data_IF_234568567121
#
_entry.id   IF_234568567121
#
_cell.length_a   1.000
_cell.length_b   1.000
_cell.length_c   1.000
_cell.angle_alpha   90.00
_cell.angle_beta   90.00
_cell.angle_gamma   90.00
#
_symmetry.space_group_name_H-M   'P 1'
#
loop_
_entity.id
_entity.type
_entity.pdbx_description
1 polymer ?
#
# COMPACT_ATOMS: atom_id res chain seq x y z
N UNK A 1 -12.54 -7.17 -22.81
CA UNK A 1 -13.47 -6.58 -22.23
C UNK A 1 -13.72 -4.91 -22.76
N UNK A 2 -14.37 -4.68 -23.03
CA UNK A 2 -14.52 -3.49 -23.69
C UNK A 2 -14.37 -2.43 -22.20
N UNK A 3 -14.10 -1.25 -22.10
CA UNK A 3 -14.11 -0.47 -21.15
C UNK A 3 -15.25 0.10 -20.52
N UNK A 4 -16.06 0.37 -20.82
CA UNK A 4 -17.01 0.28 -20.08
C UNK A 4 -17.73 -0.21 -19.15
N UNK A 5 -17.48 -1.80 -19.60
CA UNK A 5 -17.37 -2.77 -18.21
C UNK A 5 -16.40 -2.48 -17.21
N UNK A 6 -15.74 -1.85 -17.32
CA UNK A 6 -15.29 -1.30 -15.96
C UNK A 6 -15.22 -0.03 -15.43
N UNK A 7 -16.23 0.13 -15.59
CA UNK A 7 -16.89 1.83 -14.68
C UNK A 7 -18.43 1.56 -14.36
N UNK A 8 -18.25 2.46 -13.67
CA UNK A 8 -20.01 2.28 -12.44
C UNK A 8 -20.57 3.75 -12.65
N UNK A 9 -22.09 4.00 -12.68
CA UNK A 9 -22.71 5.18 -12.74
C UNK A 9 -23.18 5.06 -11.26
N UNK A 10 -22.61 7.13 -11.27
CA UNK A 10 -22.70 6.91 -9.52
C UNK A 10 -24.31 7.66 -8.83
N UNK A 11 -25.01 7.55 -10.19
CA UNK A 11 -26.79 8.20 -9.61
C UNK A 11 -27.42 6.49 -8.65
N UNK A 12 -26.49 5.23 -9.22
CA UNK A 12 -27.14 4.13 -8.56
C UNK A 12 -26.48 3.95 -7.42
N UNK A 13 -25.73 5.09 -6.29
CA UNK A 13 -25.34 5.26 -5.19
C UNK A 13 -26.08 5.43 -4.08
N UNK A 14 -27.41 6.55 -4.86
CA UNK A 14 -27.68 7.32 -3.68
C UNK A 14 -28.66 6.18 -2.72
N UNK A 15 -29.52 5.30 -3.30
CA UNK A 15 -30.06 4.09 -2.17
C UNK A 15 -29.80 3.59 -1.52
N UNK A 16 -28.24 3.29 -1.68
CA UNK A 16 -27.03 3.10 -0.76
C UNK A 16 -26.40 3.38 0.49
N UNK A 17 -26.57 5.02 -0.10
CA UNK A 17 -26.49 5.72 0.85
C UNK A 17 -27.00 6.10 2.02
N UNK A 18 -28.34 6.42 1.73
CA UNK A 18 -29.48 6.57 2.53
C UNK A 18 -29.54 4.72 3.57
N UNK A 19 -29.57 3.49 3.07
CA UNK A 19 -29.33 2.52 3.79
C UNK A 19 -28.36 2.62 4.61
N UNK A 20 -27.32 2.63 4.01
CA UNK A 20 -25.98 2.85 4.60
C UNK A 20 -26.49 3.82 6.31
N UNK A 21 -26.95 5.14 5.73
CA UNK A 21 -26.97 5.91 7.29
C UNK A 21 -28.30 5.35 8.22
N UNK A 22 -28.95 4.90 7.45
CA UNK A 22 -29.89 4.43 8.58
C UNK A 22 -29.27 3.18 9.35
N UNK A 23 -28.66 2.21 8.37
CA UNK A 23 -28.05 1.20 9.36
C UNK A 23 -26.67 1.60 10.85
N UNK A 24 -25.93 2.64 9.90
CA UNK A 24 -25.21 3.25 11.61
C UNK A 24 -25.92 3.82 12.44
N UNK A 25 -27.00 4.79 12.07
CA UNK A 25 -27.80 5.77 13.01
C UNK A 25 -28.40 4.24 13.98
N UNK A 26 -28.52 3.03 14.02
CA UNK A 26 -28.97 1.77 14.97
C UNK A 26 -27.50 1.69 15.47
N UNK A 27 -26.68 2.01 15.17
CA UNK A 27 -25.17 1.15 16.17
C UNK A 27 -24.83 1.56 17.28
N UNK A 28 -24.64 1.61 18.33
CA UNK A 28 -24.08 2.03 19.77
C UNK A 28 -22.85 2.44 20.02
N UNK A 29 -21.84 1.97 18.63
CA UNK A 29 -20.49 2.76 18.63
C UNK A 29 -20.95 4.11 18.12
N UNK A 30 -21.23 4.29 17.28
CA UNK A 30 -21.91 5.45 16.77
C UNK A 30 -22.31 6.67 17.97
N UNK A 31 -23.18 5.98 18.57
CA UNK A 31 -23.87 7.24 20.11
C UNK A 31 -22.99 7.71 20.77
N UNK A 32 -22.26 6.52 21.45
CA UNK A 32 -21.18 6.71 21.97
C UNK A 32 -19.59 7.72 21.18
N UNK A 33 -19.40 7.32 20.70
CA UNK A 33 -18.35 8.25 19.93
C UNK A 33 -19.06 9.74 19.35
N UNK A 34 -20.47 10.37 19.31
CA UNK A 34 -21.16 10.98 18.97
C UNK A 34 -20.87 11.50 17.44
N UNK A 35 -21.08 10.46 16.63
CA UNK A 35 -20.77 10.91 15.46
C UNK A 35 -22.47 10.91 14.82
N UNK A 36 -22.35 12.34 13.70
CA UNK A 36 -23.62 13.14 13.14
C UNK A 36 -23.53 12.53 11.82
N UNK A 37 -24.40 10.96 11.83
CA UNK A 37 -24.35 10.54 10.42
C UNK A 37 -25.39 11.12 9.57
N UNK A 38 -26.50 11.81 9.97
CA UNK A 38 -27.39 12.50 9.13
C UNK A 38 -26.76 13.65 8.24
N UNK A 39 -25.63 14.28 8.71
CA UNK A 39 -24.92 15.05 8.09
C UNK A 39 -23.49 14.49 6.70
N UNK A 40 -23.30 13.06 7.11
CA UNK A 40 -22.37 12.76 5.88
C UNK A 40 -22.63 12.23 4.60
N UNK A 41 -21.36 12.69 3.70
CA UNK A 41 -21.39 13.42 3.09
C UNK A 41 -20.13 12.31 1.95
N UNK A 42 -20.46 11.44 0.84
CA UNK A 42 -19.63 10.67 0.47
C UNK A 42 -18.90 10.72 -0.91
N UNK A 43 -17.84 10.85 -1.05
CA UNK A 43 -17.34 11.50 -2.33
C UNK A 43 -16.42 10.20 -3.19
N UNK A 44 -16.96 9.79 -4.26
CA UNK A 44 -16.35 8.99 -4.98
C UNK A 44 -14.91 9.28 -5.71
N UNK A 45 -14.67 10.34 -5.69
CA UNK A 45 -13.25 10.99 -5.78
C UNK A 45 -13.61 11.78 -7.57
N UNK A 46 -12.16 11.82 -8.23
CA UNK A 46 -12.31 12.04 -9.52
C UNK A 46 -12.28 11.28 -10.65
N UNK A 47 -13.16 11.72 -11.32
CA UNK A 47 -13.70 11.00 -12.84
C UNK A 47 -11.98 10.31 -13.29
N UNK A 48 -11.96 9.20 -13.99
CA UNK A 48 -10.80 8.71 -15.32
C UNK A 48 -11.40 8.57 -16.15
N UNK A 49 -11.65 9.91 -17.96
CA UNK A 49 -11.79 9.97 -18.56
C UNK A 49 -13.75 9.92 -18.43
N UNK A 50 -14.11 10.58 -17.95
CA UNK A 50 -15.28 11.14 -17.64
C UNK A 50 -16.30 9.71 -16.97
N UNK A 51 -15.22 8.68 -16.59
CA UNK A 51 -15.91 7.68 -15.92
C UNK A 51 -15.38 7.02 -14.34
N UNK A 52 -16.13 6.38 -14.00
CA UNK A 52 -15.54 6.04 -12.16
C UNK A 52 -15.22 5.05 -12.25
N UNK A 53 -14.10 4.25 -11.93
CA UNK A 53 -13.09 3.30 -11.80
C UNK A 53 -14.12 1.80 -11.17
N UNK A 54 -14.41 0.62 -11.49
CA UNK A 54 -15.21 -0.27 -10.93
C UNK A 54 -14.16 -0.51 -9.06
N UNK A 55 -13.38 -0.02 -8.80
CA UNK A 55 -12.49 -0.42 -7.86
C UNK A 55 -12.89 0.77 -7.38
N UNK A 56 -13.09 2.16 -7.30
CA UNK A 56 -13.44 3.16 -6.85
C UNK A 56 -14.19 2.65 -5.35
N UNK A 57 -13.69 3.39 -4.36
CA UNK A 57 -14.58 3.31 -2.89
C UNK A 57 -14.84 4.66 -3.02
N UNK A 58 -16.47 5.10 -2.22
CA UNK A 58 -16.90 6.71 -1.48
C UNK A 58 -15.52 6.47 -0.43
N UNK A 59 -15.43 7.93 -0.06
CA UNK A 59 -14.56 8.19 1.03
C UNK A 59 -15.47 9.06 1.90
N UNK A 60 -15.36 9.47 2.72
CA UNK A 60 -16.31 10.50 3.60
C UNK A 60 -15.84 11.16 4.96
N UNK A 61 -16.13 12.11 5.57
CA UNK A 61 -15.65 12.41 7.11
C UNK A 61 -16.89 12.45 7.58
N UNK A 62 -16.83 12.18 8.63
CA UNK A 62 -18.03 11.93 9.79
C UNK A 62 -17.33 13.05 10.98
N UNK A 63 -18.40 13.82 11.15
CA UNK A 63 -18.03 15.07 12.16
C UNK A 63 -18.84 14.67 13.49
N UNK A 64 -18.51 15.27 14.79
CA UNK A 64 -18.97 14.93 15.82
C UNK A 64 -20.77 15.87 15.85
N UNK A 65 -21.28 16.22 17.27
CA UNK A 65 -22.33 16.76 17.15
C UNK A 65 -21.70 18.50 17.16
N UNK A 66 -20.87 18.49 17.54
CA UNK A 66 -19.84 20.30 17.40
C UNK A 66 -19.68 20.40 16.02
N UNK A 67 -19.87 19.66 14.80
CA UNK A 67 -19.54 19.67 13.50
C UNK A 67 -17.77 19.30 13.82
N UNK A 68 -17.11 18.61 14.53
CA UNK A 68 -15.65 18.53 14.69
C UNK A 68 -15.26 17.51 14.04
N UNK A 69 -14.58 17.36 12.79
CA UNK A 69 -14.18 16.10 11.78
C UNK A 69 -13.45 15.10 13.24
N UNK A 70 -14.68 14.23 13.27
CA UNK A 70 -14.37 12.59 14.15
C UNK A 70 -13.66 11.53 13.67
N UNK A 71 -14.05 11.30 12.18
CA UNK A 71 -13.69 9.67 12.07
C UNK A 71 -14.09 10.10 10.50
N UNK A 72 -13.56 8.88 9.82
CA UNK A 72 -13.25 8.94 8.50
C UNK A 72 -13.93 7.30 7.86
N UNK A 73 -14.66 7.44 6.69
CA UNK A 73 -15.62 6.26 6.25
C UNK A 73 -15.07 5.86 5.13
N UNK A 74 -15.23 5.06 4.62
CA UNK A 74 -14.95 4.28 3.39
C UNK A 74 -16.34 2.92 3.18
N UNK A 75 -16.70 3.35 1.86
CA UNK A 75 -17.71 2.42 1.38
C UNK A 75 -17.75 2.31 0.23
N UNK A 76 -17.70 0.61 0.02
CA UNK A 76 -17.07 0.34 -1.77
C UNK A 76 -18.40 0.62 -2.71
N UNK A 77 -18.16 0.97 -3.99
CA UNK A 77 -19.24 1.04 -4.88
C UNK A 77 -19.86 -0.18 -4.94
N UNK A 78 -21.18 -0.01 -6.14
CA UNK A 78 -21.99 -1.34 -5.96
C UNK A 78 -21.87 -2.31 -6.68
N UNK A 79 -20.33 -2.09 -7.90
CA UNK A 79 -19.68 -2.91 -8.36
C UNK A 79 -18.81 -3.58 -7.80
N UNK A 80 -17.76 -3.00 -7.18
CA UNK A 80 -17.06 -3.64 -6.09
C UNK A 80 -17.21 -3.76 -4.88
N UNK A 81 -18.76 -4.22 -4.81
CA UNK A 81 -18.93 -4.69 -2.93
C UNK A 81 -18.27 -5.24 -2.02
N UNK A 82 -16.92 -6.09 -2.18
CA UNK A 82 -16.51 -6.38 -1.84
C UNK A 82 -15.14 -5.64 -1.44
N UNK A 83 -14.78 -4.69 -1.90
CA UNK A 83 -13.51 -3.96 -2.06
C UNK A 83 -12.85 -3.78 -0.38
N UNK A 84 -13.95 -2.93 0.30
CA UNK A 84 -13.89 -2.16 1.59
C UNK A 84 -13.55 -3.62 2.39
N UNK A 85 -14.40 -4.68 2.67
CA UNK A 85 -14.17 -5.33 3.40
C UNK A 85 -13.07 -6.74 2.80
N UNK A 86 -12.49 -6.75 1.86
CA UNK A 86 -11.18 -7.39 1.26
C UNK A 86 -9.70 -6.49 1.67
N UNK A 87 -10.33 -5.03 1.68
CA UNK A 87 -8.80 -4.72 2.18
C UNK A 87 -8.89 -4.46 3.86
N UNK A 88 -10.32 -4.80 4.89
CA UNK A 88 -10.18 -4.82 6.12
C UNK A 88 -9.40 -6.02 6.55
N UNK A 89 -10.09 -7.26 5.91
CA UNK A 89 -9.38 -8.66 6.13
C UNK A 89 -7.67 -8.74 5.90
N UNK A 90 -7.80 -8.09 4.75
CA UNK A 90 -5.89 -7.73 4.48
C UNK A 90 -5.18 -7.46 5.72
N UNK A 91 -6.20 -6.13 6.15
CA UNK A 91 -5.05 -5.81 6.81
C UNK A 91 -5.57 -5.92 8.75
N UNK A 92 -5.94 -6.55 8.76
CA UNK A 92 -6.18 -7.79 10.10
C UNK A 92 -5.32 -8.78 9.60
N UNK A 93 -5.26 -9.52 8.76
CA UNK A 93 -4.33 -10.55 8.28
C UNK A 93 -2.82 -10.31 8.45
N UNK A 94 -2.54 -9.00 8.45
CA UNK A 94 -1.37 -8.26 8.53
C UNK A 94 -1.36 -8.24 9.97
N UNK A 95 -1.67 -7.51 10.74
CA UNK A 95 -2.20 -7.30 11.88
C UNK A 95 -1.77 -8.18 13.01
N UNK A 96 -2.31 -9.35 12.85
CA UNK A 96 -2.05 -10.85 13.24
C UNK A 96 -0.65 -11.49 12.92
N UNK A 97 -0.06 -11.12 11.86
CA UNK A 97 1.14 -11.51 11.32
C UNK A 97 2.45 -10.96 12.42
N UNK A 98 1.90 -9.66 12.46
CA UNK A 98 3.25 -8.72 12.82
C UNK A 98 3.28 -8.81 14.67
N UNK A 99 4.29 -8.78 15.61
CA UNK A 99 3.97 -8.57 16.90
C UNK A 99 3.82 -6.90 17.18
N UNK A 100 3.19 -7.12 18.52
CA UNK A 100 2.45 -5.93 19.14
C UNK A 100 2.82 -4.54 19.26
N UNK A 101 4.35 -5.09 19.36
CA UNK A 101 5.13 -3.47 18.88
C UNK A 101 5.09 -3.16 17.83
N UNK A 102 4.98 -3.91 16.63
CA UNK A 102 4.84 -3.17 14.95
C UNK A 102 3.78 -3.01 14.74
N UNK A 103 2.61 -3.54 15.02
CA UNK A 103 1.41 -4.31 14.63
C UNK A 103 0.11 -2.65 15.23
N UNK A 104 1.03 -1.96 15.87
CA UNK A 104 -0.05 -0.16 16.37
C UNK A 104 -0.06 0.29 15.34
N UNK A 105 0.71 0.34 14.08
CA UNK A 105 0.89 0.94 13.03
C UNK A 105 0.18 0.73 12.10
N UNK A 106 -0.47 -0.50 12.13
CA UNK A 106 -1.63 -0.88 10.89
C UNK A 106 -2.86 -0.23 11.05
N UNK A 107 -3.33 0.71 10.55
CA UNK A 107 -4.56 1.05 10.61
C UNK A 107 -6.04 -0.20 10.36
N UNK A 108 -7.05 0.00 11.56
CA UNK A 108 -7.66 -0.62 11.16
C UNK A 108 -9.36 -0.23 11.50
N UNK A 109 -10.22 -0.13 10.94
CA UNK A 109 -11.31 0.57 11.26
C UNK A 109 -11.59 0.01 12.57
N UNK A 110 -12.66 0.68 13.38
CA UNK A 110 -13.51 0.56 14.91
C UNK A 110 -14.74 -0.04 14.64
N UNK A 111 -15.32 0.59 13.45
CA UNK A 111 -16.58 -0.50 12.78
C UNK A 111 -16.61 -0.66 11.16
N UNK A 112 -16.71 -1.51 10.84
CA UNK A 112 -17.04 -1.92 9.42
C UNK A 112 -18.37 -3.22 9.42
N UNK A 113 -18.77 -3.25 8.37
CA UNK A 113 -20.01 -4.27 8.03
C UNK A 113 -20.54 -3.97 6.64
N UNK A 114 -21.39 -4.63 6.13
CA UNK A 114 -21.83 -4.72 4.55
C UNK A 114 -23.66 -3.93 4.99
N UNK A 115 -23.71 -3.23 4.03
CA UNK A 115 -25.71 -2.79 3.97
C UNK A 115 -25.76 -2.90 2.27
N UNK A 116 -26.86 -3.88 1.97
CA UNK A 116 -27.58 -4.28 0.77
C UNK A 116 -26.48 -4.89 0.37
N UNK A 117 -25.01 -5.94 0.77
CA UNK A 117 -24.11 -6.49 0.17
C UNK A 117 -22.62 -6.01 -0.38
N UNK A 118 -22.99 -4.47 -0.08
CA UNK A 118 -22.06 -3.16 -0.59
C UNK A 118 -21.21 -3.02 0.88
N UNK A 119 -19.95 -3.56 1.23
CA UNK A 119 -19.12 -3.37 2.27
C UNK A 119 -18.83 -1.69 2.47
N UNK A 120 -18.54 -1.67 3.84
CA UNK A 120 -18.44 -0.33 4.58
C UNK A 120 -17.08 -0.54 5.64
N UNK A 121 -16.47 0.62 5.87
CA UNK A 121 -15.73 0.19 7.43
C UNK A 121 -15.31 1.91 7.94
N UNK A 122 -15.70 2.54 9.06
CA UNK A 122 -15.42 3.47 9.62
C UNK A 122 -13.94 3.88 10.42
N UNK A 123 -12.90 4.49 10.59
CA UNK A 123 -11.55 4.39 11.26
C UNK A 123 -11.58 5.50 11.97
N UNK A 124 -10.93 5.60 13.18
CA UNK A 124 -9.81 6.92 13.61
C UNK A 124 -9.78 7.67 12.57
N UNK A 125 -10.08 9.37 12.43
CA UNK A 125 -9.42 9.83 11.78
C UNK A 125 -7.85 9.75 11.69
N UNK A 126 -7.37 9.97 10.78
CA UNK A 126 -5.99 9.98 10.53
C UNK A 126 -5.45 11.18 9.80
N UNK A 127 -4.61 12.37 9.95
CA UNK A 127 -4.11 12.99 9.05
C UNK A 127 -3.09 12.98 8.10
N UNK A 128 -3.20 13.39 6.80
CA UNK A 128 -2.30 13.32 5.77
C UNK A 128 -1.27 13.65 6.41
N UNK A 129 0.26 13.70 5.81
CA UNK A 129 1.60 14.21 5.96
C UNK A 129 0.91 15.75 5.19
N UNK A 130 1.66 16.72 5.85
CA UNK A 130 1.16 17.72 5.33
C UNK A 130 1.96 18.28 3.81
N UNK A 131 1.43 19.32 2.77
CA UNK A 131 1.68 19.92 1.81
C UNK A 131 3.03 21.03 1.89
N UNK A 132 2.57 21.33 3.01
CA UNK A 132 3.88 22.57 3.52
C UNK A 132 5.32 22.30 3.32
N UNK A 133 6.07 22.77 2.27
CA UNK A 133 7.80 22.23 2.28
C UNK A 133 8.11 22.69 2.68
N UNK A 134 8.36 23.47 4.39
CA UNK A 134 8.74 23.60 5.39
C UNK A 134 8.72 22.88 6.41
N UNK A 135 7.13 22.43 6.68
CA UNK A 135 6.99 21.47 7.69
C UNK A 135 7.11 20.33 7.33
N UNK A 136 6.77 19.72 6.12
CA UNK A 136 7.15 18.28 5.86
C UNK A 136 8.82 18.23 5.81
N UNK A 137 10.19 19.10 5.32
CA UNK A 137 11.59 18.87 5.79
C UNK A 137 11.89 18.49 7.09
N UNK A 138 10.71 18.80 8.49
CA UNK A 138 10.76 18.48 10.11
C UNK A 138 10.11 17.07 9.86
N UNK A 139 9.10 16.97 9.44
CA UNK A 139 7.80 15.91 9.72
C UNK A 139 8.76 14.49 8.92
N UNK A 140 9.45 14.74 7.57
CA UNK A 140 10.50 13.96 7.31
C UNK A 140 11.44 13.12 8.13
N UNK A 141 12.23 14.03 8.75
CA UNK A 141 12.96 14.18 9.32
C UNK A 141 12.98 13.10 10.94
N UNK A 142 11.93 13.18 11.62
CA UNK A 142 11.26 12.77 12.13
C UNK A 142 10.64 10.86 12.07
N UNK A 143 9.90 10.94 10.42
CA UNK A 143 9.51 9.83 10.46
C UNK A 143 10.14 9.06 9.41
N UNK A 144 10.71 9.42 8.86
CA UNK A 144 12.25 8.54 7.80
C UNK A 144 12.77 7.58 9.14
N UNK A 145 13.39 7.88 10.44
CA UNK A 145 14.07 6.70 11.18
C UNK A 145 13.23 5.65 11.96
N UNK A 146 11.69 6.04 11.95
CA UNK A 146 10.86 5.45 12.64
C UNK A 146 10.03 4.52 11.64
N UNK A 147 10.20 4.97 10.41
CA UNK A 147 8.92 4.09 9.10
C UNK A 147 10.41 3.08 8.72
N UNK A 148 11.45 3.52 8.88
CA UNK A 148 12.24 2.69 8.09
C UNK A 148 12.73 1.53 8.76
N UNK A 149 12.85 1.61 10.58
CA UNK A 149 13.46 0.79 11.70
C UNK A 149 11.98 -0.28 11.09
N UNK A 150 10.93 0.55 11.09
CA UNK A 150 9.41 -0.34 11.03
C UNK A 150 9.69 -1.49 10.09
N UNK A 151 9.59 -1.09 8.71
CA UNK A 151 10.12 -1.77 7.70
C UNK A 151 11.52 -2.94 7.82
N UNK A 152 12.17 -2.50 8.64
CA UNK A 152 13.54 -3.71 8.48
C UNK A 152 12.66 -4.58 9.95
N UNK A 153 11.93 -3.93 10.42
CA UNK A 153 11.19 -5.23 11.92
C UNK A 153 10.23 -5.87 10.96
N UNK A 154 10.03 -5.27 9.76
CA UNK A 154 8.58 -6.02 9.40
C UNK A 154 9.24 -7.60 8.53
N UNK A 155 10.12 -7.01 8.07
CA UNK A 155 11.15 -8.07 6.98
C UNK A 155 11.53 -9.19 8.25
N UNK A 156 12.20 -8.45 8.96
CA UNK A 156 13.00 -9.80 10.04
C UNK A 156 11.76 -10.50 10.42
N UNK A 157 10.65 -10.02 10.69
CA UNK A 157 9.52 -10.84 11.88
C UNK A 157 8.58 -12.08 10.48
N UNK A 158 8.55 -11.31 9.47
CA UNK A 158 7.85 -12.26 8.51
C UNK A 158 8.87 -13.22 6.96
N UNK A 159 9.99 -12.61 6.99
CA UNK A 159 10.84 -13.48 6.14
C UNK A 159 10.66 -15.10 6.49
N UNK A 160 10.62 -15.37 5.10
CA UNK A 160 10.22 -17.20 4.71
C UNK A 160 11.07 -17.91 3.60
N UNK A 161 12.17 -18.44 3.78
CA UNK A 161 12.50 -18.97 2.50
C UNK A 161 12.01 -19.49 1.66
N UNK A 162 11.93 -19.31 0.25
CA UNK A 162 11.20 -20.29 -0.54
C UNK A 162 11.57 -21.42 -0.81
N UNK A 163 10.64 -22.71 -0.54
CA UNK A 163 10.87 -23.81 -0.67
C UNK A 163 11.66 -24.06 -2.37
N UNK A 164 12.99 -24.89 -2.38
CA UNK A 164 13.64 -25.35 -3.64
C UNK A 164 12.51 -26.09 -4.86
N UNK A 165 11.45 -26.18 -4.34
CA UNK A 165 10.50 -26.98 -5.68
C UNK A 165 9.82 -25.82 -6.38
N UNK A 166 9.48 -24.48 -5.33
CA UNK A 166 8.82 -23.75 -5.90
C UNK A 166 9.03 -22.54 -6.07
N UNK A 167 10.62 -22.69 -6.16
CA UNK A 167 11.59 -21.05 -6.70
C UNK A 167 11.62 -20.71 -7.93
N UNK A 168 12.26 -21.69 -8.96
CA UNK A 168 11.96 -21.10 -10.21
C UNK A 168 11.29 -20.28 -10.98
N UNK A 169 9.86 -20.40 -10.95
CA UNK A 169 8.99 -20.26 -11.52
C UNK A 169 8.09 -18.56 -10.50
N UNK A 170 8.21 -18.62 -9.91
CA UNK A 170 7.66 -17.62 -8.95
C UNK A 170 8.48 -16.35 -9.07
N UNK A 171 9.87 -16.30 -9.23
CA UNK A 171 11.24 -15.26 -9.31
C UNK A 171 11.19 -15.45 -11.03
N UNK A 172 11.62 -16.44 -11.79
CA UNK A 172 11.94 -16.46 -12.85
C UNK A 172 10.72 -15.85 -13.99
N UNK A 173 9.45 -16.21 -13.58
CA UNK A 173 8.40 -15.43 -14.64
C UNK A 173 8.31 -13.53 -14.76
N UNK A 174 8.35 -13.41 -13.44
CA UNK A 174 8.90 -12.23 -13.30
C UNK A 174 9.46 -11.30 -14.35
N UNK A 175 11.08 -11.76 -13.69
CA UNK A 175 12.17 -11.45 -13.95
C UNK A 175 12.02 -11.47 -15.59
N UNK A 176 11.41 -12.36 -16.19
CA UNK A 176 11.69 -12.69 -17.82
C UNK A 176 10.76 -11.90 -18.21
N UNK A 177 9.50 -11.17 -17.65
CA UNK A 177 8.74 -10.15 -17.95
C UNK A 177 9.32 -8.88 -17.96
N UNK A 178 10.20 -8.42 -17.14
CA UNK A 178 11.24 -7.40 -17.55
C UNK A 178 12.11 -7.42 -18.50
N UNK A 179 12.20 -8.64 -19.29
CA UNK A 179 13.45 -8.88 -19.82
C UNK A 179 12.56 -8.62 -21.19
N UNK A 180 11.25 -8.88 -21.71
CA UNK A 180 10.37 -8.67 -22.85
C UNK A 180 9.59 -7.49 -23.04
N UNK A 181 10.40 -6.63 -21.87
CA UNK A 181 9.47 -5.26 -21.89
C UNK A 181 10.42 -4.41 -22.92
N UNK A 182 10.06 -4.19 -24.02
CA UNK A 182 10.37 -3.31 -25.42
C UNK A 182 10.61 -1.80 -24.47
N UNK A 183 10.34 -1.39 -24.07
CA UNK A 183 9.82 -0.17 -22.70
C UNK A 183 11.28 0.67 -22.03
N UNK A 184 11.87 -1.03 -21.74
CA UNK A 184 13.07 -1.15 -20.54
C UNK A 184 13.95 -0.45 -21.18
N UNK A 185 15.17 0.27 -20.08
CA UNK A 185 16.37 0.71 -20.56
C UNK A 185 16.86 -1.27 -20.86
N UNK A 186 17.79 -0.87 -21.60
CA UNK A 186 19.01 -1.94 -21.52
C UNK A 186 19.26 -2.71 -20.04
N UNK A 187 20.50 -1.00 -19.73
CA UNK A 187 20.43 -2.05 -18.52
C UNK A 187 19.50 -2.45 -17.59
N UNK A 188 18.44 -1.99 -17.57
CA UNK A 188 17.41 -2.65 -16.33
C UNK A 188 17.44 -3.94 -16.93
N UNK A 189 17.42 -4.43 -18.21
CA UNK A 189 17.08 -5.98 -18.98
C UNK A 189 17.95 -6.85 -18.57
N UNK A 190 19.57 -6.32 -18.65
CA UNK A 190 20.47 -6.86 -17.83
C UNK A 190 20.80 -6.74 -16.78
N UNK A 191 20.28 -5.98 -15.77
CA UNK A 191 20.42 -6.62 -14.56
C UNK A 191 19.02 -7.66 -14.21
N UNK A 192 17.70 -7.77 -15.05
CA UNK A 192 17.12 -8.86 -14.77
C UNK A 192 17.42 -10.24 -14.95
N UNK A 193 18.70 -10.04 -16.58
CA UNK A 193 19.59 -11.55 -16.67
C UNK A 193 20.79 -11.94 -15.89
N UNK A 194 21.10 -11.24 -15.17
CA UNK A 194 21.61 -11.40 -14.15
C UNK A 194 21.21 -11.82 -12.99
N UNK A 195 20.42 -11.33 -12.39
CA UNK A 195 19.13 -11.39 -11.63
C UNK A 195 18.83 -13.09 -11.98
N UNK A 196 18.72 -13.98 -12.59
CA UNK A 196 18.17 -14.98 -13.18
C UNK A 196 19.46 -15.86 -12.98
N UNK A 197 20.55 -15.59 -13.78
CA UNK A 197 21.87 -15.91 -13.44
C UNK A 197 21.84 -16.46 -12.10
N UNK A 198 21.89 -15.34 -11.49
CA UNK A 198 22.09 -15.72 -9.91
C UNK A 198 21.54 -16.73 -9.13
N UNK A 199 20.63 -16.54 -9.49
CA UNK A 199 19.71 -17.83 -9.04
C UNK A 199 19.53 -19.14 -9.74
N UNK A 200 19.85 -18.90 -10.95
CA UNK A 200 19.89 -20.48 -11.43
C UNK A 200 21.30 -21.07 -10.97
N UNK A 201 22.54 -19.99 -10.57
CA UNK A 201 23.45 -20.77 -9.71
C UNK A 201 23.42 -21.11 -8.76
N UNK A 202 22.37 -20.86 -8.08
CA UNK A 202 22.26 -20.84 -6.46
C UNK A 202 22.52 -19.71 -5.41
N UNK A 203 23.71 -18.31 -6.32
CA UNK A 203 24.44 -17.36 -5.85
C UNK A 203 23.11 -16.58 -4.94
N UNK A 204 22.18 -16.58 -5.51
CA UNK A 204 21.15 -15.82 -4.69
C UNK A 204 19.93 -16.98 -4.34
N UNK A 205 19.68 -17.18 -3.14
CA UNK A 205 18.52 -17.78 -2.41
C UNK A 205 17.76 -16.85 -2.32
N UNK A 206 16.45 -17.02 -2.94
CA UNK A 206 15.43 -15.55 -2.47
C UNK A 206 14.54 -16.19 -1.18
N UNK A 207 13.94 -14.85 -0.77
CA UNK A 207 13.23 -15.22 0.16
C UNK A 207 11.52 -13.56 0.29
N UNK A 208 10.55 -14.51 0.76
CA UNK A 208 9.33 -13.55 0.76
C UNK A 208 9.26 -12.99 2.03
N UNK A 209 8.97 -11.98 2.34
CA UNK A 209 8.17 -11.06 3.86
C UNK A 209 6.87 -10.31 3.41
N UNK A 210 6.61 -9.83 4.29
CA UNK A 210 5.04 -9.14 4.54
C UNK A 210 5.90 -7.96 3.85
N UNK A 211 4.31 -7.81 2.22
CA UNK A 211 5.07 -6.40 1.45
C UNK A 211 3.65 -5.99 1.64
N UNK A 212 3.70 -4.24 1.34
CA UNK A 212 2.13 -3.61 1.21
C UNK A 212 1.90 -3.92 -0.24
N UNK A 213 3.37 -3.83 -1.30
CA UNK A 213 3.10 -3.12 -2.59
C UNK A 213 2.39 -2.18 -3.25
N UNK A 214 2.26 -1.50 -1.73
CA UNK A 214 2.10 0.35 -2.44
C UNK A 214 2.23 1.14 -0.94
N UNK A 215 3.45 1.01 -0.31
CA UNK A 215 4.19 1.53 0.63
C UNK A 215 4.85 3.15 0.23
N UNK A 216 4.21 4.08 -0.22
CA UNK A 216 4.12 5.51 -0.20
C UNK A 216 4.41 6.69 0.55
N UNK A 217 4.21 7.78 0.70
CA UNK A 217 4.07 8.40 1.33
C UNK A 217 2.59 9.12 1.91
N UNK A 218 1.49 8.96 0.50
CA UNK A 218 0.30 8.96 0.51
C UNK A 218 -0.32 7.85 1.25
N UNK A 219 0.25 6.85 1.69
CA UNK A 219 -0.08 5.63 2.84
C UNK A 219 0.09 5.68 4.02
N UNK A 220 1.15 6.78 4.73
CA UNK A 220 1.68 7.14 5.70
C UNK A 220 1.08 8.04 6.71
N UNK A 221 0.05 8.14 7.55
CA UNK A 221 -0.90 9.19 8.13
C UNK A 221 -0.21 9.32 9.26
N UNK A 222 -0.84 10.32 9.67
CA UNK A 222 -0.47 10.60 11.70
C UNK A 222 -1.99 10.52 12.18
N UNK A 223 -1.94 9.76 13.28
CA UNK A 223 -2.91 9.49 13.96
C UNK A 223 -3.74 11.44 14.35
N UNK A 224 -4.66 11.38 15.09
CA UNK A 224 -5.62 12.27 15.40
C UNK A 224 -5.01 13.17 16.76
N UNK A 225 -4.52 11.98 17.70
CA UNK A 225 -4.61 12.11 18.87
C UNK A 225 -2.30 12.60 18.29
N UNK A 226 -1.92 12.71 17.73
CA UNK A 226 -0.68 13.19 17.53
C UNK A 226 -0.39 14.65 17.11
N UNK A 227 0.45 15.11 18.10
CA UNK A 227 0.91 16.57 17.07
C UNK A 227 2.12 16.25 15.59
N UNK A 228 1.61 17.61 15.25
CA UNK A 228 2.01 17.65 13.84
C UNK A 228 3.66 17.15 14.00
N UNK A 229 4.24 17.43 14.65
CA UNK A 229 6.26 17.25 15.13
C UNK A 229 6.17 15.61 16.04
N UNK A 230 5.59 14.57 15.15
CA UNK A 230 5.72 13.19 15.78
C UNK A 230 6.51 12.14 15.16
N UNK A 231 6.47 11.46 15.89
CA UNK A 231 7.54 9.80 15.34
C UNK A 231 6.13 9.04 15.03
N UNK A 232 4.77 9.21 15.46
CA UNK A 232 3.87 8.59 15.89
C UNK A 232 3.47 8.39 14.29
N UNK A 233 3.01 7.02 13.66
CA UNK A 233 2.70 7.04 12.17
C UNK A 233 1.47 5.96 12.36
N UNK A 234 0.60 6.10 11.20
CA UNK A 234 -0.35 5.08 10.52
C UNK A 234 -0.07 4.65 9.11
N UNK A 235 -0.17 3.10 8.89
CA UNK A 235 -0.07 2.56 7.36
C UNK A 235 -1.39 2.41 7.00
N UNK A 236 -1.97 2.67 6.30
CA UNK A 236 -3.19 2.50 5.51
C UNK A 236 -3.10 2.17 4.00
N UNK A 237 -4.44 1.87 3.83
CA UNK A 237 -5.01 0.57 2.63
C UNK A 237 -3.56 -0.41 1.89
N UNK A 238 -4.38 -1.14 2.63
CA UNK A 238 -3.66 -2.79 2.32
C UNK A 238 -4.14 -3.57 1.44
N UNK A 239 -5.22 -2.81 0.82
CA UNK A 239 -5.79 -3.80 -0.35
C UNK A 239 -4.54 -4.82 -1.14
N UNK A 240 -3.71 -3.72 -1.18
CA UNK A 240 -2.41 -4.69 -2.43
C UNK A 240 -1.51 -5.58 -1.46
N UNK A 241 -1.71 -5.64 -0.40
CA UNK A 241 -0.86 -6.38 0.77
C UNK A 241 -0.62 -7.87 0.31
N UNK A 242 0.51 -8.50 0.31
CA UNK A 242 0.84 -9.95 0.32
C UNK A 242 1.71 -10.40 1.19
N UNK A 243 1.14 -11.30 2.35
CA UNK A 243 1.63 -11.84 3.35
C UNK A 243 2.86 -12.71 3.07
N UNK A 244 3.55 -12.99 1.90
CA UNK A 244 4.24 -13.66 1.25
C UNK A 244 4.67 -12.90 -0.12
N UNK A 245 4.89 -11.69 -0.49
CA UNK A 245 5.35 -10.79 -1.21
C UNK A 245 6.93 -10.59 -1.21
N UNK A 246 7.38 -9.88 -2.36
CA UNK A 246 8.73 -9.81 -2.54
C UNK A 246 9.40 -8.34 -1.77
N UNK A 247 10.50 -9.11 -1.20
CA UNK A 247 11.19 -8.09 -0.03
C UNK A 247 11.06 -6.72 -1.11
N UNK A 248 12.42 -5.73 -1.01
CA UNK A 248 12.70 -4.45 -0.90
C UNK A 248 11.80 -3.34 -1.70
N UNK A 249 10.60 -4.14 -2.50
CA UNK A 249 9.31 -2.85 -3.17
C UNK A 249 8.77 -1.75 -2.51
N UNK A 250 8.27 -1.94 -1.39
CA UNK A 250 7.99 -1.21 -0.47
C UNK A 250 9.06 -0.21 -0.03
N UNK A 251 10.74 -0.73 0.18
CA UNK A 251 11.67 -0.30 0.92
C UNK A 251 11.44 0.90 -0.15
N UNK A 252 12.02 0.24 -1.39
CA UNK A 252 12.27 1.52 -2.58
C UNK A 252 11.26 2.41 -3.14
N UNK A 253 10.20 2.07 -2.98
CA UNK A 253 8.73 3.09 -3.26
C UNK A 253 8.94 4.18 -1.94
N UNK A 254 9.21 3.85 -0.29
CA UNK A 254 9.50 4.70 0.46
C UNK A 254 10.91 5.43 0.34
N UNK A 255 11.78 5.22 -0.07
CA UNK A 255 13.24 5.86 -0.18
C UNK A 255 13.14 6.64 -1.27
N UNK A 256 12.16 6.69 -2.13
CA UNK A 256 11.88 7.44 -3.45
C UNK A 256 10.62 8.88 -3.32
N UNK A 257 9.62 7.61 -2.55
CA UNK A 257 8.67 8.76 -2.28
C UNK A 257 8.58 10.18 -0.62
N UNK A 258 9.94 9.52 0.30
CA UNK A 258 10.40 10.38 0.93
C UNK A 258 11.67 11.15 0.70
N UNK A 259 12.28 11.01 -0.52
CA UNK A 259 13.40 11.48 -0.69
C UNK A 259 14.58 11.12 0.60
N UNK A 260 14.82 10.14 0.45
CA UNK A 260 15.69 9.62 1.39
C UNK A 260 16.93 10.04 1.68
N UNK A 261 17.77 10.32 2.32
CA UNK A 261 19.43 10.99 2.08
C UNK A 261 20.18 9.61 1.51
N UNK A 262 20.98 9.91 0.65
CA UNK A 262 22.04 8.48 0.20
C UNK A 262 22.19 7.75 1.07
N UNK A 263 23.06 8.28 2.07
CA UNK A 263 24.16 7.40 3.13
C UNK A 263 22.94 6.59 4.03
N UNK A 264 21.96 7.19 4.44
CA UNK A 264 20.89 6.93 5.61
C UNK A 264 20.14 5.28 4.23
N UNK A 265 19.78 5.59 3.01
CA UNK A 265 18.72 4.44 2.06
C UNK A 265 19.97 3.42 1.86
N UNK A 266 21.87 3.82 2.02
CA UNK A 266 21.94 2.77 1.82
C UNK A 266 22.23 1.73 2.79
N UNK A 267 22.30 2.47 3.77
CA UNK A 267 22.21 1.91 5.48
C UNK A 267 21.22 0.81 5.42
N UNK A 268 19.59 1.36 4.89
CA UNK A 268 18.60 0.15 5.39
C UNK A 268 18.19 -0.64 4.34
N UNK A 269 19.25 -0.22 3.39
CA UNK A 269 19.32 -1.40 2.18
C UNK A 269 20.04 -2.58 2.87
N UNK A 270 21.26 -1.83 3.12
CA UNK A 270 22.45 -3.15 3.83
C UNK A 270 21.88 -4.09 5.07
N UNK A 271 20.60 -3.13 5.95
CA UNK A 271 20.02 -4.01 7.38
C UNK A 271 19.33 -4.82 6.33
N UNK A 272 18.71 -4.18 5.42
CA UNK A 272 17.76 -5.71 4.82
C UNK A 272 18.15 -6.84 4.22
N UNK A 273 19.16 -6.25 3.28
CA UNK A 273 19.97 -7.74 2.74
C UNK A 273 20.91 -8.12 3.70
N UNK A 274 21.03 -7.66 5.11
CA UNK A 274 21.49 -8.41 5.95
C UNK A 274 20.68 -9.72 7.00
N UNK A 275 19.21 -9.01 6.91
CA UNK A 275 18.33 -9.93 7.39
C UNK A 275 17.83 -11.51 6.78
N UNK A 276 18.13 -10.83 5.51
CA UNK A 276 17.58 -11.80 3.98
C UNK A 276 18.67 -12.62 3.70
N UNK A 277 19.86 -12.15 4.63
CA UNK A 277 20.91 -13.28 3.82
C UNK A 277 21.40 -12.79 2.51
N UNK A 278 21.52 -11.75 2.07
CA UNK A 278 21.77 -11.61 0.71
C UNK A 278 23.10 -10.54 0.17
N UNK A 279 23.10 -10.43 -0.82
CA UNK A 279 23.66 -8.94 -1.65
C UNK A 279 23.29 -7.89 -1.43
N UNK A 280 23.98 -7.02 -1.40
CA UNK A 280 23.27 -5.43 -2.21
C UNK A 280 22.98 -5.34 -3.71
N UNK A 281 23.45 -6.23 -4.60
CA UNK A 281 23.15 -6.07 -5.99
C UNK A 281 22.04 -7.29 -6.14
N UNK A 282 21.48 -8.39 -5.19
CA UNK A 282 20.27 -9.17 -5.33
C UNK A 282 19.27 -8.39 -4.86
N UNK A 283 19.53 -7.53 -3.69
CA UNK A 283 18.49 -6.13 -3.58
C UNK A 283 18.05 -5.81 -5.03
N UNK A 284 18.68 -5.17 -5.83
CA UNK A 284 17.82 -4.81 -7.08
C UNK A 284 17.45 -6.10 -7.98
N UNK A 285 18.22 -7.45 -7.79
CA UNK A 285 17.21 -8.29 -8.17
C UNK A 285 15.66 -8.45 -7.59
N UNK A 286 15.51 -8.20 -6.45
CA UNK A 286 14.09 -8.23 -5.24
C UNK A 286 13.57 -7.36 -6.69
N UNK A 287 13.85 -6.26 -6.16
CA UNK A 287 13.09 -5.11 -6.27
C UNK A 287 12.73 -5.26 -8.42
N UNK A 288 13.21 -5.76 -8.92
CA UNK A 288 13.12 -6.12 -10.63
C UNK A 288 11.88 -7.30 -10.75
N UNK A 289 11.98 -8.30 -9.67
CA UNK A 289 11.22 -9.25 -9.53
C UNK A 289 9.67 -8.95 -9.25
N UNK A 290 10.09 -7.79 -8.24
CA UNK A 290 8.48 -7.30 -7.78
C UNK A 290 7.63 -6.07 -8.69
N UNK A 291 8.64 -5.72 -9.39
CA UNK A 291 7.96 -4.48 -10.75
C UNK A 291 8.01 -5.78 -11.86
N UNK A 292 8.48 -6.96 -12.27
CA UNK A 292 7.96 -8.11 -12.97
C UNK A 292 6.07 -8.24 -12.71
N UNK A 293 6.34 -8.54 -11.11
CA UNK A 293 5.13 -9.53 -10.29
C UNK A 293 3.64 -8.43 -11.10
N UNK A 294 4.37 -7.17 -10.71
CA UNK A 294 3.94 -5.62 -11.04
C UNK A 294 2.73 -5.75 -12.12
N UNK A 295 3.74 -5.83 -13.50
CA UNK A 295 3.72 -5.48 -14.79
C UNK A 295 3.04 -6.58 -15.14
N UNK A 296 3.03 -7.81 -14.77
CA UNK A 296 1.69 -9.36 -15.49
C UNK A 296 0.66 -8.91 -14.42
N UNK A 297 0.43 -8.22 -13.61
CA UNK A 297 -0.89 -7.83 -12.91
C UNK A 297 -1.28 -6.18 -12.71
N UNK A 298 -1.22 -5.97 -14.07
CA UNK A 298 -1.64 -4.31 -14.05
C UNK A 298 -2.67 -3.59 -13.17
N UNK A 299 -3.86 -4.91 -13.71
CA UNK A 299 -4.98 -4.54 -13.81
C UNK A 299 -5.70 -3.01 -14.30
N UNK A 300 -6.11 -1.74 -14.07
CA UNK A 300 -6.55 -0.46 -14.21
C UNK A 300 -4.94 0.65 -14.13
N UNK A 301 -3.97 -0.43 -13.65
CA UNK A 301 -2.96 0.50 -13.43
C UNK A 301 -2.09 0.84 -14.97
N UNK A 302 -2.41 2.08 -15.45
CA UNK A 302 -1.97 2.34 -16.87
C UNK A 302 -0.36 1.77 -17.15
N UNK A 303 -0.05 1.10 -18.45
CA UNK A 303 0.95 0.72 -18.60
C UNK A 303 1.86 1.87 -18.78
N UNK A 304 2.12 2.67 -18.56
CA UNK A 304 2.81 4.40 -18.99
C UNK A 304 2.93 4.42 -17.95
N UNK A 305 2.53 4.14 -16.41
CA UNK A 305 2.68 4.82 -15.62
C UNK A 305 3.32 3.84 -14.64
N UNK A 306 3.13 2.32 -15.01
CA UNK A 306 3.90 1.35 -15.01
C UNK A 306 5.40 1.24 -15.21
N UNK A 307 5.81 1.63 -16.64
CA UNK A 307 7.06 1.67 -16.98
C UNK A 307 7.90 2.73 -16.59
N UNK A 308 7.16 4.17 -16.24
CA UNK A 308 7.74 5.35 -15.72
C UNK A 308 8.50 4.79 -14.17
N UNK A 309 7.44 4.38 -13.71
CA UNK A 309 7.38 3.82 -11.63
C UNK A 309 8.42 3.05 -11.94
N UNK A 310 8.71 2.06 -12.63
CA UNK A 310 9.84 0.54 -13.29
C UNK A 310 11.37 1.61 -13.13
N UNK A 311 11.23 2.59 -14.00
CA UNK A 311 12.56 3.08 -14.61
C UNK A 311 12.71 4.10 -13.36
N UNK A 312 12.30 5.03 -12.90
CA UNK A 312 12.86 5.57 -11.93
C UNK A 312 13.29 4.49 -10.39
N UNK A 313 12.67 3.76 -9.68
CA UNK A 313 12.72 2.79 -9.15
C UNK A 313 14.15 2.24 -9.75
N UNK A 314 14.43 1.46 -10.36
CA UNK A 314 15.18 0.94 -11.10
C UNK A 314 16.67 1.91 -11.01
N UNK A 315 16.41 3.08 -11.74
CA UNK A 315 17.62 3.97 -11.59
C UNK A 315 17.55 4.34 -10.11
N UNK A 316 16.76 4.12 -9.12
CA UNK A 316 17.04 4.69 -7.45
C UNK A 316 18.04 3.58 -6.97
N UNK A 317 17.53 2.39 -6.97
CA UNK A 317 18.22 1.15 -6.87
C UNK A 317 20.01 1.28 -7.08
N UNK A 318 20.07 1.91 -8.28
CA UNK A 318 21.73 2.04 -8.66
C UNK A 318 22.13 3.19 -8.03
N UNK A 319 21.83 3.94 -7.16
CA UNK A 319 22.11 5.40 -6.38
C UNK A 319 23.10 4.53 -5.30
N UNK A 320 21.76 3.80 -4.37
CA UNK A 320 21.84 3.04 -3.06
C UNK A 320 23.24 1.87 -3.28
#
# INVERSE_FOLDING_TARGET
>A
MTDTEKSFDPDRFPPVLEALKQALASIEEIHQRSLAIEKMVLDPGPMINNYYPIDVTYKGIIADKNNTPSAFILCANPMGKTLVRDNVEKAQAVKALLHSSHNQVIDLPFLNGDVNGVSWAIYDLNFPLTRNRWVWQLQKRLLIPVVGQWLTDVVAQTRKTIPDKAHPMAIFSPLESICCENEFPREMIKGAENAMKHLASGAWIPCTSLAHNDLWRGNIMLPSTARIFTRQFRVIDWAGADLYGIPFFDLFKFLQSFTVPRGYGKKMIQNHCDILGCRSMDATGYLLTALGVLGQNLNQFPHHAYVKLAKELYALSLTY
#
